data_IF_089771919624
#
_entry.id   IF_089771919624
#
_cell.length_a   1.000
_cell.length_b   1.000
_cell.length_c   1.000
_cell.angle_alpha   90.00
_cell.angle_beta   90.00
_cell.angle_gamma   90.00
#
_symmetry.space_group_name_H-M   'P 1'
#
loop_
_entity.id
_entity.type
_entity.pdbx_description
1 polymer ?
#
# COMPACT_ATOMS: atom_id res chain seq x y z
N UNK A 1 18.56 -24.48 -6.76
CA UNK A 1 17.57 -23.37 -7.04
C UNK A 1 18.25 -21.85 -7.43
N UNK A 2 18.28 -21.25 -8.11
CA UNK A 2 18.98 -20.05 -8.20
C UNK A 2 18.20 -19.03 -6.86
N UNK A 3 18.48 -17.70 -6.61
CA UNK A 3 18.20 -17.29 -5.39
C UNK A 3 17.27 -16.32 -5.79
N UNK A 4 17.51 -16.18 -7.25
CA UNK A 4 16.18 -15.21 -8.23
C UNK A 4 14.97 -16.13 -8.60
N UNK A 5 14.73 -17.51 -8.83
CA UNK A 5 13.83 -18.41 -8.66
C UNK A 5 13.09 -18.46 -7.39
N UNK A 6 14.11 -18.21 -6.07
CA UNK A 6 13.21 -18.10 -4.72
C UNK A 6 12.57 -16.71 -4.61
N UNK A 7 12.84 -15.73 -5.04
CA UNK A 7 12.32 -14.57 -4.72
C UNK A 7 10.94 -14.54 -5.72
N UNK A 8 11.15 -14.94 -7.41
CA UNK A 8 9.91 -15.11 -8.10
C UNK A 8 8.45 -16.31 -7.72
N UNK A 9 9.25 -17.44 -7.12
CA UNK A 9 8.50 -18.22 -6.28
C UNK A 9 7.86 -17.56 -5.11
N UNK A 10 8.39 -16.84 -4.34
CA UNK A 10 8.05 -15.66 -3.52
C UNK A 10 6.63 -14.77 -3.69
N UNK A 11 7.17 -14.01 -4.92
CA UNK A 11 5.83 -13.35 -5.50
C UNK A 11 5.01 -14.23 -5.97
N UNK A 12 5.53 -15.11 -6.53
CA UNK A 12 3.91 -16.18 -7.34
C UNK A 12 3.18 -16.01 -6.21
N UNK A 13 3.39 -17.25 -5.25
CA UNK A 13 2.84 -17.43 -3.63
C UNK A 13 2.19 -16.21 -3.48
N UNK A 14 2.35 -14.92 -2.92
CA UNK A 14 1.83 -14.05 -3.13
C UNK A 14 0.79 -13.96 -3.67
N UNK A 15 0.75 -13.54 -4.67
CA UNK A 15 -0.40 -12.89 -5.94
C UNK A 15 -1.29 -14.09 -6.27
N UNK A 16 -1.07 -15.66 -5.92
CA UNK A 16 -2.23 -16.83 -5.87
C UNK A 16 -3.14 -16.51 -4.49
N UNK A 17 -2.41 -16.57 -3.07
CA UNK A 17 -2.74 -15.99 -2.02
C UNK A 17 -3.97 -14.57 -2.12
N UNK A 18 -3.53 -13.70 -2.34
CA UNK A 18 -4.12 -12.02 -2.89
C UNK A 18 -4.94 -12.35 -3.60
N UNK A 19 -5.15 -13.61 -4.99
CA UNK A 19 -6.40 -13.29 -5.77
C UNK A 19 -7.09 -14.59 -4.83
N UNK A 20 -6.73 -15.35 -4.45
CA UNK A 20 -7.47 -16.07 -3.56
C UNK A 20 -8.58 -15.55 -2.28
N UNK A 21 -7.77 -14.94 -1.85
CA UNK A 21 -8.73 -13.40 -1.14
C UNK A 21 -9.14 -12.68 -1.99
N UNK A 22 -9.28 -12.42 -2.70
CA UNK A 22 -9.66 -10.75 -3.45
C UNK A 22 -11.04 -11.55 -4.29
N UNK A 23 -11.32 -12.84 -4.99
CA UNK A 23 -11.66 -13.40 -5.32
C UNK A 23 -13.38 -13.92 -4.87
N UNK A 24 -12.71 -14.19 -3.21
CA UNK A 24 -14.25 -14.04 -2.12
C UNK A 24 -15.22 -13.04 -2.14
N UNK A 25 -14.77 -12.41 -2.68
CA UNK A 25 -15.52 -11.23 -2.10
C UNK A 25 -16.14 -10.22 -3.43
N UNK A 26 -17.92 -10.35 -3.59
CA UNK A 26 -18.35 -9.45 -4.39
C UNK A 26 -17.69 -8.06 -4.87
N UNK A 27 -17.10 -7.38 -3.73
CA UNK A 27 -16.25 -6.10 -4.23
C UNK A 27 -15.64 -5.37 -2.92
N UNK A 28 -14.52 -4.33 -3.30
CA UNK A 28 -13.63 -3.67 -2.49
C UNK A 28 -13.86 -3.54 -1.40
N UNK A 29 -15.53 -2.94 -0.62
CA UNK A 29 -15.89 -2.82 0.82
C UNK A 29 -16.24 -4.02 1.47
N UNK A 30 -16.41 -5.21 0.54
CA UNK A 30 -16.81 -6.51 1.49
C UNK A 30 -15.23 -7.19 2.19
N UNK A 31 -14.37 -6.60 1.82
CA UNK A 31 -12.87 -6.71 2.54
C UNK A 31 -13.10 -7.22 4.06
N UNK A 32 -13.98 -5.98 4.65
CA UNK A 32 -14.15 -5.52 5.98
C UNK A 32 -14.44 -7.40 6.73
N UNK A 33 -15.07 -7.62 5.96
CA UNK A 33 -15.65 -9.11 6.42
C UNK A 33 -14.90 -10.08 6.19
N UNK A 34 -13.47 -10.04 5.47
CA UNK A 34 -12.52 -11.42 5.08
C UNK A 34 -12.18 -11.34 6.57
N UNK A 35 -12.04 -13.19 6.23
CA UNK A 35 -10.98 -13.36 7.58
C UNK A 35 -9.75 -12.64 7.95
N UNK A 36 -9.40 -11.80 9.30
CA UNK A 36 -8.20 -11.27 9.04
C UNK A 36 -7.08 -12.34 9.28
N UNK A 37 -7.58 -13.35 9.91
CA UNK A 37 -6.05 -13.96 9.90
C UNK A 37 -5.23 -14.13 8.33
N UNK A 38 -5.79 -14.70 7.61
CA UNK A 38 -5.28 -14.62 6.02
C UNK A 38 -5.33 -13.17 5.86
N UNK A 39 -5.32 -12.19 5.76
CA UNK A 39 -4.90 -11.19 5.41
C UNK A 39 -3.98 -10.41 6.23
N UNK A 40 -3.40 -11.19 8.13
CA UNK A 40 -2.39 -11.07 8.17
C UNK A 40 -1.43 -11.82 7.61
N UNK A 41 -1.93 -13.75 7.51
CA UNK A 41 -1.03 -14.11 6.80
C UNK A 41 -0.06 -13.53 4.99
N UNK A 42 -1.18 -12.40 4.62
CA UNK A 42 -0.72 -11.86 3.24
C UNK A 42 0.24 -11.11 3.51
N UNK A 43 0.35 -10.36 4.78
CA UNK A 43 0.95 -9.17 5.27
C UNK A 43 2.34 -9.80 5.62
N UNK A 44 2.44 -11.01 5.62
CA UNK A 44 3.64 -11.57 6.48
C UNK A 44 4.13 -11.98 5.16
N UNK A 45 3.61 -12.64 4.57
CA UNK A 45 4.50 -13.14 3.08
C UNK A 45 4.88 -11.58 2.48
N UNK A 46 4.35 -10.32 2.24
CA UNK A 46 4.87 -9.47 1.91
C UNK A 46 5.95 -8.91 2.39
N UNK A 47 6.05 -8.85 3.87
CA UNK A 47 7.15 -9.00 4.60
C UNK A 47 7.78 -9.42 4.35
N UNK A 48 8.25 -10.58 4.33
CA UNK A 48 9.38 -11.93 3.94
C UNK A 48 9.32 -11.35 2.45
N UNK A 49 9.17 -10.85 1.39
CA UNK A 49 9.81 -10.50 0.13
C UNK A 49 10.43 -9.28 0.22
N UNK A 50 10.07 -8.69 1.16
CA UNK A 50 10.69 -7.22 1.82
C UNK A 50 12.13 -7.77 1.77
N UNK A 51 11.63 -8.42 3.07
CA UNK A 51 12.91 -8.78 4.17
C UNK A 51 13.95 -9.43 3.27
N UNK A 52 13.57 -10.31 2.29
CA UNK A 52 14.72 -11.13 1.55
C UNK A 52 15.49 -10.30 0.38
N UNK A 53 15.57 -9.00 -0.12
CA UNK A 53 16.01 -8.47 -0.46
C UNK A 53 17.17 -7.65 -0.08
N UNK A 54 18.57 -7.86 0.07
CA UNK A 54 19.69 -6.55 0.10
C UNK A 54 19.10 -5.09 0.12
N UNK A 55 19.44 -4.63 0.91
CA UNK A 55 18.96 -3.26 0.23
C UNK A 55 19.64 -2.75 -0.78
N UNK A 56 18.36 -2.76 -1.10
CA UNK A 56 18.93 -2.21 -2.97
C UNK A 56 18.91 -0.74 -2.66
N UNK A 57 20.24 0.09 -3.27
CA UNK A 57 19.89 1.44 -3.20
C UNK A 57 19.72 1.71 -4.50
N UNK A 58 18.73 1.08 -5.31
CA UNK A 58 18.03 1.65 -6.37
C UNK A 58 16.80 1.39 -6.53
N UNK A 59 15.52 2.18 -6.79
CA UNK A 59 14.32 1.20 -7.16
C UNK A 59 14.00 0.49 -7.99
N UNK A 60 13.35 -0.40 -8.01
CA UNK A 60 12.53 -1.34 -8.43
C UNK A 60 11.41 -1.11 -9.52
N UNK A 61 11.02 -1.37 -10.85
CA UNK A 61 10.34 -0.84 -11.39
C UNK A 61 9.82 -2.48 -12.15
N UNK A 62 8.21 -2.77 -11.89
CA UNK A 62 8.18 -4.09 -12.69
C UNK A 62 6.60 -3.27 -13.23
N UNK A 63 6.69 -4.09 -14.58
CA UNK A 63 5.24 -3.82 -15.19
C UNK A 63 4.05 -4.98 -14.71
N UNK A 64 4.35 -6.11 -13.48
CA UNK A 64 3.16 -6.74 -12.73
C UNK A 64 3.56 -5.96 -12.13
N UNK A 65 1.84 -5.82 -11.60
CA UNK A 65 0.93 -5.01 -10.59
C UNK A 65 0.63 -6.69 -9.52
N UNK A 66 1.44 -6.84 -8.82
CA UNK A 66 1.65 -7.95 -7.63
C UNK A 66 1.21 -7.49 -6.59
N UNK A 67 2.48 -7.01 -6.02
CA UNK A 67 2.32 -6.66 -4.35
C UNK A 67 1.81 -5.54 -3.94
N UNK A 68 2.67 -4.03 -4.72
CA UNK A 68 1.71 -2.86 -4.04
C UNK A 68 0.55 -2.96 -3.98
N UNK A 69 -0.05 -3.04 -5.50
CA UNK A 69 -1.77 -2.82 -5.65
C UNK A 69 -2.44 -3.81 -4.52
N UNK A 70 -2.16 -5.13 -4.38
CA UNK A 70 -2.90 -5.91 -3.20
C UNK A 70 -2.50 -5.33 -2.08
N UNK A 71 -1.40 -4.93 -1.33
CA UNK A 71 -0.84 -4.02 -0.27
C UNK A 71 -1.93 -3.09 -0.08
N UNK A 72 -1.95 -2.21 -1.04
CA UNK A 72 -3.32 -1.06 -1.21
C UNK A 72 -4.41 -1.25 -0.97
N UNK A 73 -4.88 -2.20 -2.15
CA UNK A 73 -6.23 -2.47 -1.73
C UNK A 73 -6.26 -3.56 -0.15
N UNK A 74 -6.10 -3.67 0.54
CA UNK A 74 -5.91 -4.07 1.66
C UNK A 74 -5.80 -3.20 2.80
N UNK A 75 -5.05 -2.57 2.87
CA UNK A 75 -4.56 -0.84 3.94
C UNK A 75 -6.23 -0.36 3.61
N UNK A 76 -6.81 0.01 2.19
CA UNK A 76 -7.87 0.74 1.99
C UNK A 76 -9.10 0.03 2.34
N UNK A 77 -9.75 -1.18 2.72
CA UNK A 77 -10.86 -1.51 3.05
C UNK A 77 -10.90 -2.51 4.17
N UNK A 78 -9.31 -2.97 4.93
CA UNK A 78 -9.46 -4.11 5.79
C UNK A 78 -10.08 -3.66 7.36
N UNK A 79 -10.50 -2.27 7.70
CA UNK A 79 -10.52 -1.75 8.86
C UNK A 79 -10.31 -1.89 10.11
N UNK A 80 -8.96 -2.24 9.92
CA UNK A 80 -8.15 -2.59 11.04
C UNK A 80 -6.96 -1.73 11.19
N UNK A 81 -6.18 -1.49 12.36
CA UNK A 81 -5.41 -0.08 12.77
C UNK A 81 -4.35 -0.61 12.60
N UNK A 82 -4.25 -2.07 13.28
CA UNK A 82 -2.72 -2.49 13.56
C UNK A 82 -1.98 -3.10 12.14
N UNK A 83 -2.62 -3.41 11.31
CA UNK A 83 -2.69 -4.54 9.91
C UNK A 83 -2.65 -3.08 9.05
N UNK A 84 -3.11 -2.05 9.10
CA UNK A 84 -3.22 -0.69 7.90
C UNK A 84 -1.31 -0.52 8.37
N UNK A 85 -1.00 -0.03 9.69
CA UNK A 85 0.15 0.71 9.69
C UNK A 85 1.21 -0.31 9.43
N UNK A 86 1.06 -1.82 9.39
CA UNK A 86 2.07 -2.02 9.23
C UNK A 86 2.39 -2.26 7.50
N UNK A 87 0.89 -2.30 6.71
CA UNK A 87 0.90 -2.45 5.42
C UNK A 87 1.30 -0.94 5.04
N UNK A 88 1.51 0.19 5.67
CA UNK A 88 2.39 1.33 5.48
C UNK A 88 3.81 1.40 5.36
N UNK A 89 3.87 0.29 6.52
CA UNK A 89 5.63 -0.20 6.76
C UNK A 89 6.32 -0.72 6.06
N UNK A 90 5.61 -1.71 5.16
CA UNK A 90 5.75 -2.77 4.06
C UNK A 90 5.86 -1.54 2.91
N UNK A 91 4.67 -0.74 2.52
CA UNK A 91 4.94 -0.39 1.37
C UNK A 91 6.43 0.90 1.49
N UNK A 92 6.56 1.60 2.87
CA UNK A 92 7.73 2.31 2.62
C UNK A 92 9.35 1.79 1.92
N UNK A 93 9.03 0.38 2.95
CA UNK A 93 10.60 -0.15 2.87
C UNK A 93 10.49 -0.46 1.43
N UNK A 94 9.54 -1.09 0.52
CA UNK A 94 9.84 -1.63 -0.66
C UNK A 94 11.06 -0.71 -1.48
N UNK A 95 10.26 0.81 -1.58
CA UNK A 95 11.15 1.58 -3.36
C UNK A 95 10.82 0.58 -4.13
N UNK A 96 9.47 0.33 -4.33
CA UNK A 96 8.99 -0.37 -5.98
C UNK A 96 7.93 0.41 -6.26
N UNK A 97 8.18 0.70 -7.55
CA UNK A 97 7.01 1.00 -8.56
C UNK A 97 6.52 -0.36 -9.52
N UNK A 98 4.94 -0.43 -9.12
CA UNK A 98 4.69 -1.31 -10.23
C UNK A 98 3.56 -0.92 -11.10
N UNK A 99 3.82 -1.02 -12.43
CA UNK A 99 2.85 -0.13 -13.09
C UNK A 99 3.04 1.93 -12.64
N UNK A 100 1.29 2.22 -12.40
CA UNK A 100 0.90 3.18 -12.04
C UNK A 100 0.96 3.61 -10.01
N UNK A 101 1.49 2.25 -9.61
CA UNK A 101 1.78 1.94 -8.29
C UNK A 101 3.09 1.95 -7.97
N UNK A 102 3.27 3.28 -7.32
CA UNK A 102 4.25 3.45 -6.10
C UNK A 102 4.16 3.14 -4.81
N UNK A 103 5.01 2.74 -4.17
CA UNK A 103 5.10 2.16 -2.82
C UNK A 103 5.02 3.14 -1.76
N UNK A 104 5.53 3.91 -2.48
CA UNK A 104 6.56 4.90 -1.47
C UNK A 104 5.39 6.02 -1.66
N UNK A 105 4.69 6.48 -2.61
CA UNK A 105 3.31 7.52 -2.66
C UNK A 105 2.45 6.76 -1.64
N UNK A 106 1.75 5.71 -2.11
CA UNK A 106 0.62 4.75 -1.48
C UNK A 106 1.32 4.52 0.26
N UNK A 107 2.14 4.55 0.65
CA UNK A 107 2.94 4.46 1.73
C UNK A 107 2.53 6.27 2.21
N UNK A 108 2.50 6.91 2.30
CA UNK A 108 2.21 8.75 2.32
C UNK A 108 1.27 8.92 2.32
N UNK A 109 0.49 8.31 1.20
CA UNK A 109 -1.82 8.70 1.36
C UNK A 109 -1.83 7.65 2.26
N UNK A 110 -1.64 6.70 2.39
CA UNK A 110 -2.28 5.62 3.06
C UNK A 110 -1.95 5.99 5.03
N UNK A 111 -0.71 6.74 5.15
CA UNK A 111 -0.72 7.55 6.03
C UNK A 111 -1.28 8.82 6.82
N UNK A 112 -1.66 9.57 5.29
CA UNK A 112 -2.64 10.47 5.76
C UNK A 112 -4.17 9.68 5.51
N UNK A 113 -4.59 8.63 5.36
CA UNK A 113 -5.60 8.51 5.45
C UNK A 113 -5.88 7.76 6.52
N UNK A 114 -5.14 7.19 7.09
CA UNK A 114 -5.26 6.77 8.33
C UNK A 114 -5.44 7.64 9.51
N UNK A 115 -4.32 8.73 9.42
CA UNK A 115 -4.55 10.08 10.06
C UNK A 115 -5.87 10.40 10.48
N UNK A 116 -6.30 10.52 9.16
CA UNK A 116 -8.04 11.15 8.89
C UNK A 116 -9.05 9.90 9.74
N UNK A 117 -9.00 8.73 9.62
CA UNK A 117 -9.36 7.82 10.43
C UNK A 117 -9.35 7.78 11.74
N UNK A 118 -8.41 7.54 12.60
CA UNK A 118 -7.95 7.98 14.15
C UNK A 118 -8.56 9.01 14.43
N UNK A 119 -8.08 10.28 13.56
CA UNK A 119 -9.20 12.27 13.94
C UNK A 119 -10.26 11.63 13.92
N UNK A 120 -11.09 10.88 13.40
CA UNK A 120 -13.05 10.90 12.73
C UNK A 120 -12.95 11.98 11.75
N UNK A 121 -12.21 12.31 10.84
CA UNK A 121 -12.62 12.82 9.88
C UNK A 121 -12.53 12.34 8.60
N UNK A 122 -11.95 11.00 8.42
CA UNK A 122 -12.45 10.07 7.70
C UNK A 122 -14.36 9.84 7.35
N UNK A 123 -15.06 9.69 6.26
CA UNK A 123 -16.05 9.33 5.37
C UNK A 123 -16.35 8.22 4.61
N UNK A 124 -17.09 7.73 4.56
CA UNK A 124 -16.86 6.24 4.13
C UNK A 124 -17.33 6.71 2.29
N UNK A 125 -17.59 7.46 2.30
CA UNK A 125 -17.43 8.35 1.04
C UNK A 125 -16.28 8.39 0.23
N UNK A 126 -15.36 8.84 0.93
CA UNK A 126 -13.71 8.94 0.11
C UNK A 126 -13.49 7.25 -0.21
N UNK A 127 -13.95 6.19 0.36
CA UNK A 127 -13.48 5.35 -0.50
C UNK A 127 -13.85 4.57 -1.78
N UNK A 128 -14.82 5.76 -2.45
CA UNK A 128 -15.59 5.93 -3.73
C UNK A 128 -14.19 6.55 -4.85
N UNK A 129 -13.68 7.86 -3.94
CA UNK A 129 -12.67 8.36 -4.57
C UNK A 129 -10.91 7.75 -5.17
N UNK A 130 -11.02 8.45 -6.67
CA UNK A 130 -9.71 8.25 -6.93
C UNK A 130 -8.49 8.20 -6.55
N UNK A 131 -7.85 7.47 -6.80
CA UNK A 131 -6.14 8.19 -5.76
C UNK A 131 -5.77 9.57 -5.89
N UNK A 132 -5.99 9.28 -6.98
CA UNK A 132 -5.32 11.11 -7.24
C UNK A 132 -6.23 12.22 -6.66
N UNK A 133 -7.63 12.19 -6.90
CA UNK A 133 -8.38 12.80 -6.13
C UNK A 133 -8.82 12.74 -4.55
N UNK A 134 -8.17 11.81 -3.87
CA UNK A 134 -8.16 11.17 -2.34
C UNK A 134 -6.59 11.92 -2.11
N UNK A 135 -5.39 11.99 -2.60
CA UNK A 135 -4.21 12.70 -2.46
C UNK A 135 -4.44 14.06 -2.63
N UNK A 136 -5.09 14.71 -3.47
CA UNK A 136 -5.55 16.38 -3.32
C UNK A 136 -6.31 16.75 -2.00
N UNK A 137 -7.24 15.97 -1.79
CA UNK A 137 -8.03 15.89 -0.84
C UNK A 137 -7.33 16.01 0.33
N UNK A 138 -6.17 15.11 0.98
CA UNK A 138 -5.56 14.68 2.25
C UNK A 138 -4.51 15.87 2.28
N UNK A 139 -4.19 16.33 0.91
CA UNK A 139 -3.41 17.94 0.87
C UNK A 139 -3.74 18.94 1.96
N UNK A 140 -5.37 19.21 1.57
CA UNK A 140 -6.26 20.40 2.11
C UNK A 140 -6.15 19.68 3.64
N UNK A 141 -6.72 18.49 3.99
CA UNK A 141 -6.66 18.40 5.38
C UNK A 141 -6.02 18.60 6.22
N UNK A 142 -4.57 17.90 5.68
CA UNK A 142 -3.08 18.28 6.30
C UNK A 142 -2.82 19.72 6.54
N UNK A 143 -3.19 20.55 5.56
CA UNK A 143 -2.93 22.13 5.77
C UNK A 143 -3.75 22.92 6.83
N UNK A 144 -4.77 22.38 7.11
CA UNK A 144 -5.64 22.08 8.57
C UNK A 144 -5.05 22.24 10.10
N UNK A 145 -4.02 21.10 9.92
CA UNK A 145 -3.30 20.67 11.10
C UNK A 145 -2.02 21.22 11.36
N UNK A 146 -1.39 21.86 12.50
CA UNK A 146 -0.24 22.64 12.48
C UNK A 146 1.18 22.19 12.16
N UNK A 147 0.70 20.89 11.58
CA UNK A 147 2.12 19.60 11.26
C UNK A 147 2.42 19.65 10.33
N UNK A 148 2.76 20.25 8.92
CA UNK A 148 3.59 19.90 7.88
C UNK A 148 4.62 20.68 7.42
N UNK A 149 5.82 19.98 8.12
CA UNK A 149 7.40 20.60 7.90
C UNK A 149 7.30 18.95 7.06
N UNK A 150 7.92 19.39 5.58
CA UNK A 150 8.91 18.53 4.32
C UNK A 150 8.18 17.51 3.71
N UNK A 151 7.13 17.99 2.68
CA UNK A 151 6.82 17.90 1.44
C UNK A 151 8.02 19.22 0.22
N UNK A 152 9.02 18.87 -0.10
CA UNK A 152 9.83 19.72 -0.44
C UNK A 152 9.50 19.13 -2.10
N UNK A 153 8.76 19.52 -2.53
CA UNK A 153 8.50 19.74 -4.19
C UNK A 153 9.94 19.78 -4.56
N UNK A 154 10.23 18.64 -5.60
CA UNK A 154 11.91 19.21 -6.07
C UNK A 154 10.97 19.51 -7.61
N UNK A 155 11.75 21.03 -7.87
CA UNK A 155 11.11 21.38 -9.37
C UNK A 155 11.71 20.29 -10.47
N UNK A 156 10.93 19.82 -11.52
CA UNK A 156 11.11 19.49 -12.71
C UNK A 156 12.18 20.59 -13.33
N UNK A 157 13.30 20.41 -13.34
CA UNK A 157 14.41 20.84 -14.19
C UNK A 157 14.37 20.33 -15.70
N UNK A 158 13.93 21.22 -16.52
CA UNK A 158 13.77 20.78 -18.09
C UNK A 158 15.71 19.77 -18.37
N UNK A 159 15.54 18.77 -19.15
CA UNK A 159 16.04 18.52 -20.25
C UNK A 159 15.66 19.66 -21.63
#
# INVERSE_FOLDING_TARGET
>A
MEPADHDELKALRFSQKSWAIFNEHEGPCALKQSNMEELHRLVDMAEDIVSSREEQPRPKFALVADIVPSLAYVCAFCENVELERRIIDVLRSMKRREGMWDSQEMANLYELVLQAKLGNQWKDEYNWETLPNLARMMTNLSVSTPWAISLSSTPLTSL
#
